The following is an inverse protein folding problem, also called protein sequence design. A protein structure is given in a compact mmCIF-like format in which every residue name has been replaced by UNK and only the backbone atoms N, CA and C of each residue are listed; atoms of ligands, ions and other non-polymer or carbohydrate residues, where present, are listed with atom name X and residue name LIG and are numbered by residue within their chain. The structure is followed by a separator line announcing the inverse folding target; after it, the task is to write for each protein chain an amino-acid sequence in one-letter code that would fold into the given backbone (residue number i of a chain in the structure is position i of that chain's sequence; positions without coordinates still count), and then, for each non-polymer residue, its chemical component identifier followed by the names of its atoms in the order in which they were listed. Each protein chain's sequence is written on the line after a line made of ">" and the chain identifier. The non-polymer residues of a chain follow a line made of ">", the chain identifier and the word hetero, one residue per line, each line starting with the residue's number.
data_IF_407424833931
#
_entry.id   IF_407424833931
#
_cell.length_a   1.000
_cell.length_b   1.000
_cell.length_c   1.000
_cell.angle_alpha   90.00
_cell.angle_beta   90.00
_cell.angle_gamma   90.00
#
_symmetry.space_group_name_H-M   'P 1'
#
loop_
_entity.id
_entity.type
_entity.pdbx_description
1 polymer ?
#
# COMPACT_ATOMS: atom_id res chain seq x y z
N UNK A 1 -10.51 13.20 -17.86
CA UNK A 1 -8.94 13.52 -17.35
C UNK A 1 -8.79 14.84 -16.28
N UNK A 2 -9.07 15.93 -16.89
CA UNK A 2 -8.39 17.45 -17.32
C UNK A 2 -9.48 17.82 -15.73
N UNK A 3 -10.94 17.73 -15.72
CA UNK A 3 -11.88 18.39 -14.57
C UNK A 3 -11.94 17.52 -13.44
N UNK A 4 -11.66 16.17 -13.53
CA UNK A 4 -11.25 14.64 -12.30
C UNK A 4 -10.33 15.20 -11.81
N UNK A 5 -8.64 15.50 -12.52
CA UNK A 5 -7.96 16.07 -11.65
C UNK A 5 -8.28 17.78 -10.88
N UNK A 6 -8.57 18.51 -11.00
CA UNK A 6 -8.81 20.18 -10.76
C UNK A 6 -9.59 19.43 -9.60
N UNK A 7 -10.70 18.63 -9.55
CA UNK A 7 -11.72 18.21 -8.43
C UNK A 7 -11.41 17.80 -7.29
N UNK A 8 -10.39 16.71 -8.07
CA UNK A 8 -9.46 16.10 -6.83
C UNK A 8 -8.53 16.61 -6.53
N UNK A 9 -7.99 17.38 -6.76
CA UNK A 9 -6.69 18.17 -6.32
C UNK A 9 -5.69 17.98 -6.06
N UNK A 10 -4.35 18.20 -5.34
CA UNK A 10 -3.15 17.44 -4.60
C UNK A 10 -3.53 16.75 -3.45
N UNK A 11 -3.02 15.12 -3.44
CA UNK A 11 -3.29 14.41 -2.36
C UNK A 11 -2.76 14.84 -1.16
N UNK A 12 -2.11 15.77 -1.00
CA UNK A 12 -1.28 16.59 0.38
C UNK A 12 -2.42 17.61 0.53
N UNK A 13 -3.57 17.88 -0.27
CA UNK A 13 -4.11 18.82 0.59
C UNK A 13 -5.22 18.62 1.93
N UNK A 14 -5.50 19.07 2.65
CA UNK A 14 -6.12 19.18 3.93
C UNK A 14 -7.25 18.73 3.50
N UNK A 15 -8.09 19.38 3.20
CA UNK A 15 -9.33 19.24 2.67
C UNK A 15 -9.62 17.90 2.06
N UNK A 16 -8.34 16.64 1.85
CA UNK A 16 -8.90 15.55 1.55
C UNK A 16 -9.18 14.83 2.41
N UNK A 17 -9.26 15.29 3.26
CA UNK A 17 -9.49 14.11 4.65
C UNK A 17 -9.90 14.86 5.79
N UNK A 18 -10.93 15.94 5.63
CA UNK A 18 -11.47 16.93 6.47
C UNK A 18 -13.30 17.10 6.69
N UNK A 19 -13.43 17.73 7.25
CA UNK A 19 -14.95 18.28 6.86
C UNK A 19 -15.47 19.33 5.93
N UNK A 20 -15.87 18.53 5.07
CA UNK A 20 -15.73 19.19 3.95
C UNK A 20 -15.24 18.97 2.50
N UNK A 21 -14.58 17.51 2.74
CA UNK A 21 -13.95 17.10 1.65
C UNK A 21 -14.79 16.06 0.99
N UNK A 22 -14.47 16.29 -0.62
CA UNK A 22 -15.53 15.04 -1.29
C UNK A 22 -15.28 13.85 -0.47
N UNK A 23 -16.09 13.22 -0.59
CA UNK A 23 -16.51 11.85 -0.24
C UNK A 23 -15.55 10.95 -0.33
N UNK A 24 -15.17 9.68 0.29
CA UNK A 24 -14.35 9.05 -0.15
C UNK A 24 -14.68 7.91 -1.66
N UNK A 25 -16.04 7.96 -1.59
CA UNK A 25 -16.89 7.26 -2.55
C UNK A 25 -17.02 8.42 -3.97
N UNK A 26 -16.84 9.68 -3.74
CA UNK A 26 -17.11 11.13 -4.97
C UNK A 26 -15.25 10.70 -5.65
N UNK A 27 -14.51 10.52 -4.31
CA UNK A 27 -12.96 10.15 -4.67
C UNK A 27 -12.90 9.26 -5.39
N UNK A 28 -13.40 8.18 -4.94
CA UNK A 28 -13.24 6.86 -5.70
C UNK A 28 -13.56 7.01 -7.55
N UNK A 29 -14.93 7.84 -7.87
CA UNK A 29 -15.42 8.15 -8.95
C UNK A 29 -14.23 8.81 -9.79
N UNK A 30 -14.06 9.74 -9.08
CA UNK A 30 -13.07 10.41 -9.62
C UNK A 30 -11.57 10.11 -10.48
N UNK A 31 -11.54 9.50 -9.34
CA UNK A 31 -10.06 8.61 -10.16
C UNK A 31 -10.36 7.93 -11.11
N UNK A 32 -11.16 6.53 -10.86
CA UNK A 32 -11.75 6.06 -11.99
C UNK A 32 -11.68 7.07 -13.51
N UNK A 33 -11.69 7.71 -13.48
CA UNK A 33 -11.15 8.83 -14.55
C UNK A 33 -10.02 8.93 -15.35
N UNK A 34 -9.21 8.77 -14.61
CA UNK A 34 -7.55 8.80 -14.51
C UNK A 34 -6.99 7.89 -15.07
N UNK A 35 -5.88 8.15 -15.76
CA UNK A 35 -5.04 7.14 -16.00
C UNK A 35 -5.12 5.98 -15.44
N UNK A 36 -4.63 4.67 -15.48
CA UNK A 36 -3.95 4.10 -14.21
C UNK A 36 -3.06 4.36 -13.53
N UNK A 37 -1.69 5.10 -14.53
CA UNK A 37 -0.40 5.81 -13.65
C UNK A 37 -0.89 6.94 -12.86
N UNK A 38 -1.60 7.57 -13.54
CA UNK A 38 -2.03 9.08 -12.94
C UNK A 38 -2.80 8.96 -11.27
N UNK A 39 -3.81 7.33 -11.97
CA UNK A 39 -4.27 7.12 -10.80
C UNK A 39 -3.47 6.33 -9.42
N UNK A 40 -2.42 5.89 -9.76
CA UNK A 40 -1.85 4.85 -8.89
C UNK A 40 -0.67 5.94 -8.40
N UNK A 41 -0.24 7.35 -8.67
CA UNK A 41 0.69 8.24 -8.55
C UNK A 41 -0.39 9.00 -7.18
N UNK A 42 -1.61 9.20 -7.76
CA UNK A 42 -2.55 10.23 -6.88
C UNK A 42 -2.92 9.24 -5.55
N UNK A 43 -2.84 7.91 -5.59
CA UNK A 43 -3.27 7.18 -4.29
C UNK A 43 -1.76 7.10 -3.79
N UNK A 44 -0.94 7.12 -4.20
CA UNK A 44 0.53 6.93 -3.54
C UNK A 44 0.67 8.45 -2.66
N UNK A 45 0.71 9.63 -3.50
CA UNK A 45 0.62 10.70 -2.40
C UNK A 45 -0.01 10.41 -1.32
N UNK A 46 -1.71 10.34 -1.97
CA UNK A 46 -2.72 10.01 -0.60
C UNK A 46 -2.20 9.49 0.40
N UNK A 47 -1.88 7.97 0.48
CA UNK A 47 -1.55 7.42 1.95
C UNK A 47 -0.15 7.46 2.28
N UNK A 48 1.03 8.08 1.84
CA UNK A 48 1.79 8.96 2.34
C UNK A 48 1.51 10.00 3.26
N UNK A 49 0.83 10.97 2.69
CA UNK A 49 0.36 12.03 3.39
C UNK A 49 -0.68 11.59 4.39
N UNK A 50 -1.91 10.75 4.48
CA UNK A 50 -3.04 10.23 5.56
C UNK A 50 -3.02 9.27 5.84
N UNK A 51 -2.64 8.03 5.51
CA UNK A 51 -2.02 6.65 6.07
C UNK A 51 -2.99 5.86 5.38
N UNK A 52 -2.68 4.71 5.62
CA UNK A 52 -3.34 3.32 4.85
C UNK A 52 -4.88 3.15 5.33
N UNK A 53 -5.08 3.55 6.41
CA UNK A 53 -6.29 3.40 7.04
C UNK A 53 -7.65 4.22 6.47
N UNK A 54 -7.19 5.37 5.77
CA UNK A 54 -7.92 6.39 4.65
C UNK A 54 -7.87 5.51 3.90
N UNK A 55 -6.68 5.50 3.48
CA UNK A 55 -6.30 4.80 1.66
C UNK A 55 -7.07 3.27 1.03
N UNK A 56 -7.62 2.56 2.52
CA UNK A 56 -8.14 1.02 1.81
C UNK A 56 -8.72 0.69 0.77
N UNK A 57 -9.86 1.78 0.72
CA UNK A 57 -10.63 1.85 -0.12
C UNK A 57 -10.22 1.97 -1.93
N UNK A 58 -9.43 2.88 -1.67
CA UNK A 58 -8.95 3.51 -3.19
C UNK A 58 -8.13 2.20 -3.61
N UNK A 59 -7.38 1.54 -2.57
CA UNK A 59 -6.57 0.48 -2.95
C UNK A 59 -7.01 -0.02 -4.33
N UNK A 60 -8.60 -0.80 -3.70
CA UNK A 60 -9.58 -1.42 -4.71
C UNK A 60 -9.74 -1.34 -6.16
N UNK A 61 -9.21 0.15 -6.60
CA UNK A 61 -9.36 0.81 -7.75
C UNK A 61 -8.25 0.97 -8.36
N UNK A 62 -7.34 0.74 -8.48
CA UNK A 62 -5.76 0.47 -8.98
C UNK A 62 -5.47 -0.30 -9.72
N UNK A 63 -4.86 -0.22 -11.06
CA UNK A 63 -4.66 -1.23 -11.60
C UNK A 63 -3.76 -2.60 -11.07
N UNK A 64 -3.54 -3.97 -11.67
CA UNK A 64 -2.97 -4.74 -11.18
C UNK A 64 -2.30 -5.50 -12.29
N UNK A 65 -0.82 -5.81 -11.78
CA UNK A 65 0.15 -5.36 -10.70
C UNK A 65 0.04 -3.87 -10.36
N UNK A 66 -0.28 -3.51 -8.64
CA UNK A 66 0.48 -1.98 -8.61
C UNK A 66 1.36 -1.40 -9.47
N UNK A 67 1.27 -0.01 -9.78
CA UNK A 67 2.51 0.47 -10.38
C UNK A 67 3.50 0.64 -9.24
N UNK A 68 4.53 0.87 -9.80
CA UNK A 68 5.62 0.91 -8.65
C UNK A 68 5.31 2.30 -7.71
N UNK A 69 5.24 3.27 -7.47
CA UNK A 69 5.02 4.63 -6.53
C UNK A 69 3.93 3.93 -6.09
N UNK A 70 2.85 3.46 -6.16
CA UNK A 70 1.84 2.85 -5.38
C UNK A 70 2.19 1.81 -4.41
N UNK A 71 2.93 0.07 -5.56
CA UNK A 71 3.86 -0.66 -4.37
C UNK A 71 4.33 -0.29 -2.98
N UNK A 72 5.41 0.86 -3.50
CA UNK A 72 6.31 1.37 -2.81
C UNK A 72 5.38 2.04 -1.41
N UNK A 73 4.73 3.46 -1.71
CA UNK A 73 3.91 3.86 -0.54
C UNK A 73 2.97 3.03 0.31
N UNK A 74 2.66 1.95 -0.53
CA UNK A 74 1.85 0.54 0.98
C UNK A 74 2.82 0.11 1.85
N UNK A 75 3.82 -0.48 0.90
CA UNK A 75 4.86 -1.12 1.86
C UNK A 75 5.84 -0.01 2.71
N UNK A 76 6.02 1.01 2.42
CA UNK A 76 6.55 2.04 3.23
C UNK A 76 5.63 2.47 4.35
N UNK A 77 4.31 2.48 3.83
CA UNK A 77 3.21 2.87 5.46
C UNK A 77 2.81 1.60 6.15
N UNK A 78 3.21 0.86 5.43
CA UNK A 78 3.34 -0.80 6.30
C UNK A 78 4.66 -1.07 7.51
N UNK A 79 5.81 -0.70 6.20
CA UNK A 79 6.82 -0.40 7.79
C UNK A 79 6.58 0.74 8.58
N UNK A 80 6.19 1.90 8.45
CA UNK A 80 6.20 3.00 9.58
C UNK A 80 4.91 2.23 10.68
N UNK A 81 4.19 1.60 10.44
CA UNK A 81 3.14 0.92 11.32
C UNK A 81 4.04 -0.61 12.25
N UNK A 82 4.41 -1.07 11.43
CA UNK A 82 5.77 -1.79 11.88
C UNK A 82 6.40 -1.07 13.05
N UNK A 83 7.06 -0.27 12.55
CA UNK A 83 8.18 0.88 13.38
C UNK A 83 7.62 1.28 14.21
N UNK A 84 5.92 1.96 14.40
CA UNK A 84 5.15 2.12 15.51
C UNK A 84 4.72 1.13 16.38
N UNK A 85 5.41 -0.02 16.15
CA UNK A 85 4.86 -0.79 17.59
C UNK A 85 3.07 -1.31 17.79
N UNK A 86 2.46 -1.45 15.99
CA UNK A 86 1.49 -1.82 16.05
C UNK A 86 1.57 -2.83 15.75
N UNK A 87 0.30 -3.81 15.68
CA UNK A 87 0.23 -5.32 15.43
C UNK A 87 -0.52 -5.75 13.54
N UNK A 88 0.61 -6.34 13.44
CA UNK A 88 0.17 -6.91 11.89
C UNK A 88 -0.88 -7.31 11.45
N UNK A 89 -1.82 -7.82 12.31
CA UNK A 89 -3.49 -8.34 12.14
C UNK A 89 -4.46 -6.75 11.89
N UNK A 90 -4.14 -5.90 12.55
CA UNK A 90 -5.21 -4.66 12.51
C UNK A 90 -4.61 -3.93 10.30
N UNK A 91 -4.09 -4.72 10.09
CA UNK A 91 -3.06 -4.19 8.67
C UNK A 91 -3.46 -5.74 7.43
N UNK A 92 -4.63 -7.08 8.19
CA UNK A 92 -4.42 -8.08 7.82
C UNK A 92 -5.01 -8.13 6.10
N UNK A 93 -6.14 -6.58 5.92
CA UNK A 93 -7.04 -6.81 4.97
C UNK A 93 -5.88 -6.31 4.05
N UNK A 94 -4.89 -4.87 4.06
CA UNK A 94 -3.67 -4.15 3.19
C UNK A 94 -3.12 -5.66 3.24
N UNK A 95 -2.37 -6.48 3.52
CA UNK A 95 -1.38 -7.47 3.59
C UNK A 95 -1.73 -8.48 2.53
N UNK A 96 -3.21 -9.18 2.29
CA UNK A 96 -3.85 -9.59 1.75
C UNK A 96 -3.96 -8.40 0.10
N UNK A 97 -4.13 -7.84 -0.07
CA UNK A 97 -4.40 -7.13 -1.42
C UNK A 97 -2.88 -7.12 -2.20
N UNK A 98 -1.76 -6.24 -1.08
CA UNK A 98 -0.67 -6.32 -0.82
C UNK A 98 0.27 -8.05 -1.69
N UNK A 99 -0.41 -9.03 -1.32
CA UNK A 99 0.01 -10.69 -1.80
C UNK A 99 -0.47 -10.66 -3.28
N UNK A 100 -1.49 -9.92 -3.25
CA UNK A 100 -2.15 -10.40 -5.01
C UNK A 100 -1.46 -9.31 -5.43
N UNK A 101 -1.58 -7.96 -5.16
CA UNK A 101 -1.39 -6.69 -6.09
C UNK A 101 -0.04 -6.05 -6.40
N UNK A 102 0.55 -5.98 -5.55
CA UNK A 102 2.01 -6.19 -5.77
C UNK A 102 2.91 -6.60 -6.82
N UNK A 103 3.59 -6.15 -7.63
CA UNK A 103 4.20 -6.88 -9.10
C UNK A 103 5.59 -8.02 -7.67
N UNK A 104 5.68 -8.99 -8.78
CA UNK A 104 6.38 -9.95 -7.71
C UNK A 104 8.10 -9.38 -8.07
N UNK A 105 8.20 -8.94 -8.85
CA UNK A 105 9.71 -8.39 -8.86
C UNK A 105 9.86 -7.42 -7.47
N UNK A 106 9.03 -6.79 -6.99
CA UNK A 106 9.46 -6.45 -5.71
C UNK A 106 9.83 -7.00 -4.71
N UNK A 107 9.59 -8.11 -4.72
CA UNK A 107 10.14 -9.20 -3.79
C UNK A 107 11.55 -8.52 -2.96
N UNK A 108 12.44 -8.43 -3.93
CA UNK A 108 13.25 -7.61 -3.37
C UNK A 108 13.93 -6.56 -2.58
N UNK A 109 13.02 -5.86 -2.32
CA UNK A 109 12.35 -4.61 -1.68
C UNK A 109 12.05 -5.06 -0.12
N UNK A 110 11.50 -6.12 -0.11
CA UNK A 110 10.85 -6.83 1.19
C UNK A 110 12.06 -7.42 2.70
N UNK A 111 13.24 -7.22 2.05
CA UNK A 111 14.28 -8.17 2.25
C UNK A 111 14.70 -7.50 3.43
N UNK A 112 14.88 -6.15 3.57
CA UNK A 112 15.61 -4.99 4.58
C UNK A 112 13.74 -5.74 5.85
N UNK A 113 12.95 -5.72 5.47
CA UNK A 113 11.84 -5.67 6.47
C UNK A 113 11.75 -7.17 7.18
N UNK A 114 12.70 -8.24 7.10
CA UNK A 114 12.46 -9.29 7.43
C UNK A 114 13.04 -9.50 8.83
N UNK A 115 13.52 -8.48 9.75
CA UNK A 115 14.35 -8.67 10.19
C UNK A 115 13.37 -8.03 11.67
N UNK A 116 13.44 -8.80 12.88
CA UNK A 116 12.94 -8.48 14.18
C UNK A 116 13.26 -7.08 14.22
N UNK A 117 11.66 -5.93 14.39
CA UNK A 117 12.82 -4.74 14.84
C UNK A 117 12.82 -4.99 16.35
N UNK A 118 13.71 -3.62 17.18
CA UNK A 118 13.76 -3.59 18.17
C UNK A 118 12.68 -3.16 19.03
N UNK A 119 12.48 -3.99 19.94
CA UNK A 119 10.65 -4.09 20.97
C UNK A 119 11.10 -2.54 21.55
N UNK A 120 10.68 -1.30 21.53
CA UNK A 120 10.74 -0.11 21.91
C UNK A 120 9.62 -0.60 23.22
N UNK A 121 9.57 0.45 24.24
CA UNK A 121 9.03 0.33 25.97
C UNK A 121 7.20 0.39 25.31
N UNK A 122 7.25 1.55 24.20
CA UNK A 122 5.90 1.33 24.01
C UNK A 122 4.78 0.25 22.94
N UNK A 123 5.73 -0.05 22.87
CA UNK A 123 5.45 -1.22 21.78
C UNK A 123 4.61 -2.49 21.88
N UNK A 124 3.96 -3.19 21.23
CA UNK A 124 2.95 -4.17 21.92
C UNK A 124 3.85 -5.54 21.95
N UNK A 125 3.55 -6.39 22.64
CA UNK A 125 4.99 -7.60 23.12
C UNK A 125 5.00 -8.09 21.76
N UNK A 126 5.95 -8.50 21.54
CA UNK A 126 5.99 -9.57 20.51
C UNK A 126 5.52 -9.00 19.29
N UNK A 127 4.53 -8.10 18.81
CA UNK A 127 4.60 -7.08 17.42
C UNK A 127 5.99 -7.51 16.67
N UNK A 128 6.92 -7.15 16.96
CA UNK A 128 8.02 -7.48 15.90
C UNK A 128 8.17 -8.76 15.43
N UNK A 129 8.09 -9.61 16.21
CA UNK A 129 8.12 -11.16 15.43
C UNK A 129 6.73 -11.62 14.57
N UNK A 130 5.69 -11.10 14.91
CA UNK A 130 4.91 -10.81 13.80
C UNK A 130 4.94 -9.90 12.67
N UNK A 131 5.45 -9.30 12.94
CA UNK A 131 5.79 -8.51 11.33
C UNK A 131 6.75 -9.21 10.72
N UNK A 132 7.78 -9.51 11.57
CA UNK A 132 8.56 -10.44 10.48
C UNK A 132 8.16 -11.49 10.12
N UNK A 133 7.66 -12.22 10.27
CA UNK A 133 6.08 -13.33 9.93
C UNK A 133 5.52 -13.34 8.89
N UNK A 134 4.97 -11.49 9.23
CA UNK A 134 4.00 -11.07 8.15
C UNK A 134 4.40 -10.70 6.60
N UNK A 135 5.77 -10.11 6.91
CA UNK A 135 6.79 -9.47 5.28
C UNK A 135 7.40 -10.51 5.37
N UNK A 136 7.68 -11.70 5.62
CA UNK A 136 8.44 -13.29 5.16
C UNK A 136 7.49 -14.07 4.31
N UNK A 137 6.31 -14.02 4.77
CA UNK A 137 5.21 -14.68 4.07
C UNK A 137 4.88 -13.59 2.76
N UNK A 138 4.46 -12.57 3.03
CA UNK A 138 4.76 -11.66 1.87
C UNK A 138 5.76 -11.67 0.46
N UNK A 139 6.99 -11.98 1.40
CA UNK A 139 8.22 -11.82 0.40
C UNK A 139 8.21 -13.02 -0.12
N UNK A 140 7.76 -14.21 0.49
CA UNK A 140 7.69 -15.83 0.33
C UNK A 140 6.83 -15.49 -1.05
N UNK A 141 5.09 -15.15 -0.71
CA UNK A 141 4.55 -15.38 -2.19
C UNK A 141 5.24 -14.42 -3.46
N UNK A 142 5.23 -13.42 -3.05
CA UNK A 142 6.08 -12.21 -4.73
C UNK A 142 6.98 -13.42 -4.72
N UNK A 143 7.92 -13.84 -4.56
CA UNK A 143 8.87 -14.86 -5.24
C UNK A 143 8.35 -16.35 -5.73
N UNK A 144 7.42 -16.73 -5.09
CA UNK A 144 7.08 -17.52 -5.79
C UNK A 144 5.96 -16.90 -6.83
N UNK A 145 5.40 -16.51 -6.89
CA UNK A 145 4.89 -15.28 -8.22
C UNK A 145 5.94 -15.49 -9.42
N UNK A 146 6.63 -14.24 -8.80
CA UNK A 146 7.45 -14.40 -9.44
C UNK A 146 8.47 -14.98 -10.66
N UNK A 147 8.61 -16.73 -9.70
CA UNK A 147 8.87 -17.67 -10.34
C UNK A 147 8.34 -18.62 -11.10
N UNK A 148 6.91 -18.46 -10.91
CA UNK A 148 5.79 -18.62 -12.08
C UNK A 148 5.74 -18.22 -13.04
N UNK A 149 5.88 -16.82 -12.89
CA UNK A 149 5.97 -15.76 -13.92
C UNK A 149 6.68 -16.38 -14.93
N UNK A 150 8.04 -16.62 -14.80
CA UNK A 150 8.96 -16.65 -15.70
C UNK A 150 8.84 -17.78 -15.89
N UNK A 151 8.26 -19.07 -15.41
CA UNK A 151 8.27 -20.55 -15.86
C UNK A 151 7.16 -20.12 -17.11
N UNK A 152 6.14 -19.81 -17.16
CA UNK A 152 4.44 -19.15 -17.96
C UNK A 152 5.41 -18.43 -19.04
N UNK A 153 6.69 -17.62 -19.29
CA UNK A 153 7.08 -16.91 -20.41
C UNK A 153 6.46 -15.32 -20.48
N UNK A 154 5.86 -15.63 -19.31
CA UNK A 154 4.77 -14.42 -19.44
C UNK A 154 5.73 -13.42 -18.76
N UNK A 155 5.94 -11.65 -19.17
CA UNK A 155 6.91 -10.91 -18.86
C UNK A 155 6.40 -9.31 -19.39
#
# INVERSE_FOLDING_TARGET
>A
GAWARALLGPPTAPEAGGPGAVSLAERAKLLGTLTPGERADWVAGFIATHGLSEAFQLLGMCEVPWAPPLGRAVVDALDIARDAGSYPWSFSGVMGLAERCLDPAEAGRLDGLLAVPDESEDAAPGAGGYWAEAFQRLATTLRLRAAMTRELGVG
#
